data_IF_305919622880
#
_entry.id   IF_305919622880
#
_cell.length_a   1.000
_cell.length_b   1.000
_cell.length_c   1.000
_cell.angle_alpha   90.00
_cell.angle_beta   90.00
_cell.angle_gamma   90.00
#
_symmetry.space_group_name_H-M   'P 1'
#
loop_
_entity.id
_entity.type
_entity.pdbx_description
1 polymer ?
#
# COMPACT_ATOMS: atom_id res chain seq x y z
N UNK A 1 49.16 -15.41 32.70
CA UNK A 1 48.30 -15.29 34.07
C UNK A 1 47.64 -15.99 34.24
N UNK A 2 47.29 -16.95 35.23
CA UNK A 2 46.06 -17.46 35.57
C UNK A 2 44.84 -16.09 36.28
N UNK A 3 43.87 -15.84 35.34
CA UNK A 3 42.77 -15.18 36.36
C UNK A 3 42.24 -15.47 37.51
N UNK A 4 43.00 -14.61 38.46
CA UNK A 4 42.39 -15.27 40.07
C UNK A 4 41.13 -14.26 40.63
N UNK A 5 39.98 -14.58 39.38
CA UNK A 5 38.78 -13.86 39.15
C UNK A 5 37.72 -14.90 39.31
N UNK A 6 36.94 -14.88 40.07
CA UNK A 6 35.43 -16.01 39.76
C UNK A 6 35.24 -15.96 38.58
N UNK A 7 35.33 -17.09 37.79
CA UNK A 7 34.29 -17.30 36.66
C UNK A 7 32.88 -16.21 36.43
N UNK A 8 32.71 -14.94 36.19
CA UNK A 8 31.26 -14.73 35.95
C UNK A 8 30.71 -15.21 35.13
N UNK A 9 29.60 -16.47 34.91
CA UNK A 9 29.41 -16.59 34.01
C UNK A 9 28.09 -15.48 32.95
N UNK A 10 29.06 -15.05 31.49
CA UNK A 10 28.41 -14.23 31.19
C UNK A 10 27.47 -14.42 30.46
N UNK A 11 26.03 -14.14 30.96
CA UNK A 11 25.27 -14.05 30.20
C UNK A 11 24.73 -13.32 29.93
N UNK A 12 24.55 -12.77 28.68
CA UNK A 12 24.33 -12.01 27.42
C UNK A 12 22.98 -11.09 28.46
N UNK A 13 22.86 -10.13 29.42
CA UNK A 13 21.76 -9.80 29.89
C UNK A 13 20.81 -8.77 28.85
N UNK A 14 19.60 -9.47 28.53
CA UNK A 14 19.33 -9.05 27.05
C UNK A 14 17.90 -8.08 28.29
N UNK A 15 18.64 -7.12 28.23
CA UNK A 15 17.57 -6.03 28.39
C UNK A 15 17.31 -4.75 27.32
N UNK A 16 15.94 -5.09 26.50
CA UNK A 16 15.94 -4.61 25.44
C UNK A 16 14.63 -5.01 24.75
N UNK A 17 14.41 -3.74 23.89
CA UNK A 17 13.38 -4.18 23.24
C UNK A 17 13.56 -5.40 21.70
N UNK A 18 12.91 -6.00 20.91
CA UNK A 18 13.48 -6.50 20.35
C UNK A 18 13.23 -5.99 18.80
N UNK A 19 13.85 -5.08 18.02
CA UNK A 19 14.02 -4.73 16.81
C UNK A 19 13.87 -5.53 15.46
N UNK A 20 13.10 -5.12 14.44
CA UNK A 20 12.98 -6.33 13.32
C UNK A 20 13.73 -5.32 12.27
N UNK A 21 14.75 -5.76 12.03
CA UNK A 21 15.06 -5.07 10.60
C UNK A 21 14.40 -5.42 9.47
N UNK A 22 13.47 -6.00 9.21
CA UNK A 22 12.96 -6.23 7.95
C UNK A 22 12.02 -5.46 7.87
N UNK A 23 11.40 -5.14 6.46
CA UNK A 23 10.19 -4.36 6.20
C UNK A 23 8.75 -4.75 6.38
N UNK A 24 8.39 -4.62 7.29
CA UNK A 24 7.21 -5.40 7.83
C UNK A 24 5.65 -4.35 7.88
N UNK A 25 5.95 -3.22 7.23
CA UNK A 25 4.81 -2.21 7.46
C UNK A 25 3.81 -2.82 6.13
N UNK A 26 2.66 -2.66 6.25
CA UNK A 26 1.14 -3.02 5.92
C UNK A 26 0.54 -1.81 5.99
N UNK A 27 0.73 -0.91 5.22
CA UNK A 27 -0.15 0.71 5.20
C UNK A 27 -1.48 0.11 4.54
N UNK A 28 -1.30 -0.49 3.42
CA UNK A 28 -2.09 -0.71 2.61
C UNK A 28 -3.51 -1.51 2.90
N UNK A 29 -3.13 -2.48 3.53
CA UNK A 29 -3.91 -4.32 4.20
C UNK A 29 -4.65 -3.02 5.31
N UNK A 30 -3.96 -2.31 6.29
CA UNK A 30 -4.36 -1.04 7.34
C UNK A 30 -5.80 -0.17 6.84
N UNK A 31 -5.55 0.19 6.13
CA UNK A 31 -6.28 1.38 5.70
C UNK A 31 -7.45 1.03 4.96
N UNK A 32 -7.34 -0.30 4.13
CA UNK A 32 -8.58 -0.92 3.94
C UNK A 32 -9.36 -2.26 4.68
N UNK A 33 -8.75 -2.43 5.38
CA UNK A 33 -8.90 -3.80 6.33
C UNK A 33 -10.56 -3.59 7.09
N UNK A 34 -11.10 -2.26 7.40
CA UNK A 34 -12.23 -1.50 7.53
C UNK A 34 -13.42 -2.03 7.01
N UNK A 35 -12.87 -2.15 5.66
CA UNK A 35 -13.90 -2.75 4.25
C UNK A 35 -14.17 -3.99 3.70
N UNK A 36 -13.62 -5.02 4.84
CA UNK A 36 -13.03 -6.39 4.42
C UNK A 36 -14.70 -6.94 4.24
N UNK A 37 -14.57 -8.07 3.06
CA UNK A 37 -15.67 -8.88 2.29
C UNK A 37 -15.18 -10.25 2.83
N UNK A 38 -16.14 -10.94 2.66
CA UNK A 38 -16.46 -13.05 2.40
C UNK A 38 -16.68 -12.92 0.95
N UNK A 39 -16.09 -13.88 0.73
CA UNK A 39 -16.73 -15.03 -0.17
C UNK A 39 -16.59 -16.57 -0.03
N UNK A 40 -17.23 -16.78 -0.22
CA UNK A 40 -17.58 -18.55 -0.57
C UNK A 40 -16.95 -19.57 -1.64
N UNK A 41 -16.46 -18.92 -2.53
CA UNK A 41 -16.18 -19.14 -4.03
C UNK A 41 -14.15 -18.71 -4.13
N UNK A 42 -13.17 -19.15 -5.16
CA UNK A 42 -12.09 -19.05 -4.94
C UNK A 42 -12.27 -17.48 -6.27
N UNK A 43 -12.91 -17.67 -7.17
CA UNK A 43 -13.46 -16.36 -7.98
C UNK A 43 -14.64 -15.24 -6.95
N UNK A 44 -14.19 -14.35 -7.49
CA UNK A 44 -15.35 -13.61 -6.69
C UNK A 44 -15.34 -11.55 -8.18
N UNK A 45 -16.34 -11.32 -8.07
CA UNK A 45 -16.45 -9.89 -8.82
C UNK A 45 -15.84 -9.01 -8.06
N UNK A 46 -14.97 -8.40 -9.12
CA UNK A 46 -14.29 -7.07 -8.62
C UNK A 46 -14.84 -5.73 -9.31
N UNK A 47 -15.55 -6.08 -10.44
CA UNK A 47 -16.52 -5.07 -10.51
C UNK A 47 -17.60 -5.38 -11.71
N UNK A 48 -18.70 -4.57 -12.36
CA UNK A 48 -19.50 -5.01 -13.47
C UNK A 48 -19.48 -3.65 -14.46
N UNK A 49 -18.53 -3.82 -15.11
CA UNK A 49 -18.55 -2.92 -16.11
C UNK A 49 -19.66 -2.58 -17.51
N UNK A 50 -20.71 -1.86 -17.54
CA UNK A 50 -21.46 -1.37 -19.07
C UNK A 50 -21.62 -0.05 -19.66
N UNK A 51 -21.42 0.05 -20.96
CA UNK A 51 -21.19 1.65 -21.15
C UNK A 51 -22.44 2.08 -21.96
N UNK A 52 -22.83 2.92 -21.28
CA UNK A 52 -24.49 3.49 -21.63
C UNK A 52 -23.94 5.15 -22.49
N UNK A 53 -23.91 4.74 -23.82
CA UNK A 53 -24.01 6.25 -24.56
C UNK A 53 -25.18 6.94 -24.21
N UNK A 54 -24.78 8.12 -24.10
CA UNK A 54 -25.60 9.58 -24.20
C UNK A 54 -25.05 10.65 -24.17
N UNK A 55 -25.30 12.13 -24.16
CA UNK A 55 -24.79 13.20 -24.35
C UNK A 55 -25.10 14.01 -25.79
N UNK A 56 -25.96 13.59 -26.84
CA UNK A 56 -26.60 14.28 -27.74
C UNK A 56 -27.73 14.67 -27.78
N UNK A 57 -28.03 15.34 -28.59
CA UNK A 57 -29.29 15.92 -28.54
C UNK A 57 -29.92 15.04 -29.63
N UNK A 58 -30.91 14.10 -28.85
CA UNK A 58 -32.02 13.71 -30.25
C UNK A 58 -32.46 14.70 -31.32
N UNK A 59 -32.26 13.97 -32.45
CA UNK A 59 -32.78 14.68 -34.04
C UNK A 59 -33.54 13.63 -34.51
N UNK A 60 -35.00 13.65 -33.55
CA UNK A 60 -36.15 12.72 -33.82
C UNK A 60 -37.30 13.63 -34.60
N UNK A 61 -37.65 13.56 -36.34
CA UNK A 61 -38.89 14.00 -36.75
C UNK A 61 -39.75 14.04 -36.60
N UNK A 62 -40.68 14.08 -36.34
CA UNK A 62 -42.28 14.01 -36.26
C UNK A 62 -42.63 12.61 -36.95
N UNK A 63 -42.28 12.57 -38.69
CA UNK A 63 -42.57 11.43 -38.66
C UNK A 63 -41.33 10.37 -38.73
N UNK A 64 -40.61 10.67 -38.27
CA UNK A 64 -40.04 9.40 -37.99
C UNK A 64 -40.07 9.14 -36.40
N UNK A 65 -40.83 9.70 -35.39
CA UNK A 65 -41.28 9.28 -34.53
C UNK A 65 -42.61 8.08 -34.33
N UNK A 66 -42.99 7.97 -35.43
CA UNK A 66 -44.04 7.03 -36.04
C UNK A 66 -43.61 5.46 -36.43
N UNK A 67 -42.52 5.39 -36.39
CA UNK A 67 -41.68 4.03 -36.76
C UNK A 67 -40.83 3.71 -35.64
N UNK A 68 -41.14 2.45 -34.94
CA UNK A 68 -40.02 2.64 -33.43
C UNK A 68 -39.00 2.26 -33.72
N UNK A 69 -37.91 2.53 -33.14
CA UNK A 69 -36.16 2.18 -33.79
C UNK A 69 -35.81 0.82 -33.05
N UNK A 70 -34.99 0.24 -33.60
CA UNK A 70 -34.48 -0.90 -33.46
C UNK A 70 -33.84 -0.77 -32.08
N UNK A 71 -34.35 -2.22 -31.83
CA UNK A 71 -33.85 -2.76 -30.59
C UNK A 71 -32.38 -3.01 -30.25
N UNK A 72 -31.92 -1.75 -29.20
CA UNK A 72 -30.32 -1.56 -29.17
C UNK A 72 -29.96 -3.01 -27.28
N UNK A 73 -29.02 -3.24 -27.44
CA UNK A 73 -28.77 -3.98 -26.07
C UNK A 73 -26.98 -3.51 -25.80
N UNK A 74 -27.60 -2.94 -24.47
CA UNK A 74 -26.19 -2.32 -23.86
C UNK A 74 -25.91 -3.95 -23.13
N UNK A 75 -24.54 -4.53 -23.48
CA UNK A 75 -23.95 -5.42 -23.27
C UNK A 75 -23.10 -4.98 -21.47
N UNK A 76 -23.29 -5.99 -20.60
CA UNK A 76 -22.58 -5.95 -18.98
C UNK A 76 -21.51 -6.97 -19.05
N UNK A 77 -20.17 -6.49 -18.70
CA UNK A 77 -19.26 -7.36 -18.60
C UNK A 77 -18.98 -7.45 -16.66
N UNK A 78 -18.44 -8.68 -16.60
CA UNK A 78 -17.94 -8.70 -15.36
C UNK A 78 -16.75 -8.91 -14.90
N UNK A 79 -15.75 -8.33 -14.40
CA UNK A 79 -14.39 -8.37 -14.30
C UNK A 79 -14.36 -9.47 -12.89
N UNK A 80 -13.16 -10.11 -12.74
CA UNK A 80 -12.90 -11.41 -11.84
C UNK A 80 -11.90 -11.04 -11.33
N UNK A 81 -11.81 -11.57 -9.78
CA UNK A 81 -10.17 -11.65 -9.49
C UNK A 81 -10.55 -13.09 -8.33
N UNK A 82 -9.72 -13.31 -7.95
CA UNK A 82 -9.28 -14.84 -6.94
C UNK A 82 -8.65 -14.71 -5.83
N UNK A 83 -9.25 -15.54 -4.80
CA UNK A 83 -8.65 -15.71 -3.63
C UNK A 83 -7.38 -16.36 -3.81
N UNK A 84 -6.24 -16.29 -2.97
CA UNK A 84 -4.46 -16.53 -2.66
C UNK A 84 -4.70 -17.51 -1.36
N UNK A 85 -3.78 -18.28 -1.27
CA UNK A 85 -3.46 -19.72 0.12
C UNK A 85 -2.12 -18.48 0.38
N UNK A 86 -2.25 -17.99 1.35
CA UNK A 86 -0.92 -17.96 2.82
C UNK A 86 -0.72 -19.00 3.64
N UNK A 87 0.25 -19.30 3.80
CA UNK A 87 0.41 -20.36 4.62
C UNK A 87 1.71 -20.33 5.17
N UNK A 88 2.26 -20.55 6.14
CA UNK A 88 3.37 -20.83 7.27
C UNK A 88 3.49 -21.20 8.49
N UNK A 89 4.43 -22.15 8.62
CA UNK A 89 4.49 -22.87 9.92
C UNK A 89 5.15 -22.89 10.47
N UNK A 90 5.31 -22.82 11.80
CA UNK A 90 6.33 -22.87 13.04
C UNK A 90 6.35 -24.45 13.43
N UNK A 91 7.67 -24.84 14.10
CA UNK A 91 7.88 -26.12 14.36
C UNK A 91 9.12 -25.85 15.69
N UNK A 92 8.78 -26.17 16.57
CA UNK A 92 9.44 -25.89 18.15
C UNK A 92 9.96 -27.39 18.60
N UNK A 93 11.28 -27.93 19.02
CA UNK A 93 11.65 -29.22 19.49
C UNK A 93 11.40 -28.70 20.89
N UNK A 94 11.00 -29.91 21.74
CA UNK A 94 11.20 -29.73 23.06
C UNK A 94 12.62 -29.54 23.88
N UNK A 95 13.65 -29.50 23.66
CA UNK A 95 15.13 -29.10 23.96
C UNK A 95 14.93 -27.38 24.25
N UNK A 96 14.30 -26.91 22.91
CA UNK A 96 14.27 -25.15 22.42
C UNK A 96 13.43 -24.86 23.37
N UNK A 97 12.24 -25.95 23.85
CA UNK A 97 11.06 -25.22 24.98
C UNK A 97 11.34 -25.14 26.30
N UNK A 98 12.47 -26.44 26.82
CA UNK A 98 12.98 -26.33 27.88
C UNK A 98 14.26 -25.14 28.17
N UNK A 99 14.63 -24.87 27.26
CA UNK A 99 15.70 -24.05 27.14
C UNK A 99 15.03 -22.39 27.53
N UNK A 100 14.01 -22.68 28.13
CA UNK A 100 14.02 -20.77 28.58
C UNK A 100 14.97 -20.76 29.53
N UNK A 101 15.96 -19.60 28.94
CA UNK A 101 16.57 -19.11 30.06
C UNK A 101 15.89 -18.31 30.92
N UNK A 102 15.39 -18.51 32.09
CA UNK A 102 14.92 -18.16 33.60
C UNK A 102 15.74 -17.24 34.03
N UNK A 103 16.11 -15.92 33.93
CA UNK A 103 16.59 -15.22 35.10
C UNK A 103 15.98 -15.10 36.48
N UNK A 104 16.08 -16.59 37.44
CA UNK A 104 15.96 -16.92 38.26
C UNK A 104 16.93 -16.11 39.57
N UNK A 105 16.50 -15.03 40.38
CA UNK A 105 17.70 -14.34 41.10
C UNK A 105 17.47 -13.19 41.33
N UNK A 106 17.13 -11.82 40.51
CA UNK A 106 17.24 -10.98 40.70
C UNK A 106 15.60 -10.08 40.58
N UNK A 107 15.29 -10.14 41.10
CA UNK A 107 13.97 -8.84 41.20
C UNK A 107 14.48 -7.46 41.47
N UNK A 108 14.69 -7.43 40.24
CA UNK A 108 14.72 -5.56 39.70
C UNK A 108 13.32 -5.21 39.52
N UNK A 109 12.66 -4.59 40.35
CA UNK A 109 11.55 -4.10 40.69
C UNK A 109 11.37 -3.00 39.21
N UNK A 110 10.12 -3.57 38.53
CA UNK A 110 9.56 -3.15 37.20
C UNK A 110 10.46 -3.31 35.86
N UNK A 111 11.45 -4.40 36.03
CA UNK A 111 11.22 -4.47 34.54
C UNK A 111 11.05 -6.50 34.07
N UNK A 112 9.82 -6.32 33.50
CA UNK A 112 9.48 -7.86 32.56
C UNK A 112 10.41 -8.12 32.27
N UNK A 113 11.18 -8.89 32.39
CA UNK A 113 12.56 -9.31 31.69
C UNK A 113 12.39 -10.95 30.87
N UNK A 114 11.35 -11.80 31.05
CA UNK A 114 10.87 -12.60 30.76
C UNK A 114 10.94 -12.70 29.03
N UNK A 115 11.71 -12.75 28.40
CA UNK A 115 11.63 -13.14 26.97
C UNK A 115 10.07 -13.80 26.35
N UNK A 116 9.38 -13.29 25.44
CA UNK A 116 8.27 -14.05 25.10
C UNK A 116 8.98 -15.87 24.83
N UNK A 117 7.46 -16.64 25.21
CA UNK A 117 8.06 -18.05 24.66
C UNK A 117 8.34 -18.05 23.19
N UNK A 118 9.67 -18.98 23.11
CA UNK A 118 9.70 -19.04 21.79
C UNK A 118 8.99 -19.52 20.46
N UNK A 119 7.64 -20.14 21.15
CA UNK A 119 6.59 -19.90 20.11
C UNK A 119 5.30 -18.94 19.92
N UNK A 120 5.43 -18.23 20.73
CA UNK A 120 4.84 -16.93 20.74
C UNK A 120 5.40 -15.70 19.74
N UNK A 121 6.56 -15.59 19.65
CA UNK A 121 7.55 -15.12 19.33
C UNK A 121 7.61 -15.48 17.81
N UNK A 122 7.90 -16.88 17.73
CA UNK A 122 7.88 -17.46 15.95
C UNK A 122 6.20 -17.47 15.50
N UNK A 123 5.13 -17.32 16.32
CA UNK A 123 3.74 -17.18 15.71
C UNK A 123 3.95 -15.72 15.49
N UNK A 124 4.24 -14.87 16.17
CA UNK A 124 4.40 -13.52 15.55
C UNK A 124 5.03 -12.50 14.20
N UNK A 125 6.20 -13.30 14.19
CA UNK A 125 7.11 -13.14 13.27
C UNK A 125 6.62 -13.60 12.02
N UNK A 126 5.93 -15.18 11.68
CA UNK A 126 5.11 -15.67 11.05
C UNK A 126 4.22 -14.66 10.64
N UNK A 127 3.43 -14.00 11.07
CA UNK A 127 1.94 -13.66 11.28
C UNK A 127 2.51 -12.30 10.32
N UNK A 128 4.29 -11.65 10.71
CA UNK A 128 3.97 -10.49 10.52
C UNK A 128 4.54 -10.55 8.97
N UNK A 129 4.83 -11.91 8.68
CA UNK A 129 5.38 -11.81 7.42
C UNK A 129 4.58 -12.03 6.66
N UNK A 130 3.43 -12.92 7.38
CA UNK A 130 2.17 -13.11 6.48
C UNK A 130 1.30 -11.93 5.97
N UNK A 131 1.46 -10.71 6.87
CA UNK A 131 1.20 -9.71 6.25
C UNK A 131 1.68 -8.50 5.29
N UNK A 132 3.02 -8.83 5.60
CA UNK A 132 4.52 -8.52 4.44
C UNK A 132 3.91 -9.05 3.06
N UNK A 133 3.71 -10.43 2.72
CA UNK A 133 3.75 -11.27 1.61
C UNK A 133 1.85 -10.39 1.37
N UNK A 134 0.98 -10.15 2.06
CA UNK A 134 -0.17 -9.83 1.42
C UNK A 134 -0.21 -8.54 1.23
N UNK A 135 0.26 -7.59 1.81
CA UNK A 135 0.93 -6.14 1.25
C UNK A 135 1.29 -6.27 -0.07
N UNK A 136 2.28 -6.82 -0.17
CA UNK A 136 3.45 -7.16 -1.63
C UNK A 136 2.30 -7.56 -2.49
N UNK A 137 1.10 -8.53 -2.58
CA UNK A 137 0.78 -8.98 -3.26
C UNK A 137 -0.75 -8.41 -3.76
N UNK A 138 -0.97 -6.98 -3.02
CA UNK A 138 -1.70 -6.78 -2.79
C UNK A 138 -1.41 -5.35 -4.26
N UNK A 139 -0.06 -5.40 -4.01
CA UNK A 139 0.18 -4.22 -4.71
C UNK A 139 1.12 -4.30 -5.77
N UNK A 140 1.67 -5.87 -6.38
CA UNK A 140 2.64 -6.19 -7.27
C UNK A 140 2.09 -7.72 -7.81
N UNK A 141 0.65 -8.17 -7.12
CA UNK A 141 0.10 -9.47 -7.74
C UNK A 141 -0.08 -10.18 -8.78
N UNK A 142 0.52 -10.84 -9.63
CA UNK A 142 0.41 -11.07 -11.24
C UNK A 142 -1.17 -12.37 -10.88
N UNK A 143 -2.27 -11.74 -11.91
CA UNK A 143 -3.24 -12.73 -11.61
C UNK A 143 -2.70 -14.23 -12.27
N UNK A 144 -2.90 -15.31 -11.58
CA UNK A 144 -3.57 -16.94 -12.46
C UNK A 144 -4.34 -17.13 -11.61
N UNK A 145 -5.50 -18.09 -12.17
CA UNK A 145 -6.19 -18.96 -11.92
C UNK A 145 -6.46 -19.99 -12.24
N UNK A 146 -6.47 -20.80 -11.08
CA UNK A 146 -6.04 -22.33 -11.16
C UNK A 146 -7.12 -23.21 -12.06
N UNK A 147 -6.61 -23.68 -13.01
CA UNK A 147 -7.28 -25.05 -13.58
C UNK A 147 -7.43 -26.19 -12.92
N UNK A 148 -6.90 -26.38 -11.99
CA UNK A 148 -7.02 -27.94 -11.57
C UNK A 148 -6.10 -27.73 -9.55
N UNK A 149 -6.35 -28.75 -9.47
CA UNK A 149 -5.92 -28.65 -7.59
C UNK A 149 -4.25 -28.26 -7.89
N UNK A 150 -3.77 -28.58 -8.56
CA UNK A 150 -2.21 -28.40 -8.71
C UNK A 150 -1.49 -27.14 -8.78
N UNK A 151 -2.58 -26.39 -9.65
CA UNK A 151 -2.26 -25.17 -9.85
C UNK A 151 -2.20 -23.88 -9.08
N UNK A 152 -1.66 -22.96 -8.92
CA UNK A 152 -1.73 -21.69 -8.31
C UNK A 152 -2.61 -20.94 -8.30
N UNK A 153 -3.74 -20.41 -7.88
CA UNK A 153 -4.40 -19.19 -7.32
C UNK A 153 -3.16 -17.75 -6.95
N UNK A 154 -3.57 -17.41 -7.82
CA UNK A 154 -2.66 -15.53 -7.60
C UNK A 154 -3.77 -14.61 -7.40
N UNK A 155 -3.83 -14.14 -6.81
CA UNK A 155 -4.19 -12.65 -6.61
C UNK A 155 -3.93 -11.74 -7.81
N UNK A 156 -4.89 -10.50 -8.03
CA UNK A 156 -4.52 -10.04 -9.05
C UNK A 156 -3.91 -8.20 -7.98
N UNK A 157 -2.91 -8.31 -8.06
CA UNK A 157 -2.40 -6.66 -7.85
C UNK A 157 -3.21 -5.25 -8.38
N UNK A 158 -2.51 -3.90 -7.64
CA UNK A 158 -3.41 -2.73 -8.15
C UNK A 158 -1.99 -2.60 -9.01
N UNK A 159 -0.71 -2.98 -9.63
CA UNK A 159 0.12 -2.20 -10.65
C UNK A 159 -0.09 -3.16 -11.91
N UNK A 160 -0.67 -4.57 -11.62
CA UNK A 160 -1.19 -4.98 -12.96
C UNK A 160 -2.65 -4.59 -13.48
N UNK A 161 -3.41 -4.48 -12.81
CA UNK A 161 -4.93 -4.54 -12.71
C UNK A 161 -4.92 -2.84 -13.20
N UNK A 162 -4.16 -2.20 -13.02
CA UNK A 162 -4.18 -0.62 -13.63
C UNK A 162 -3.80 -0.87 -15.10
N UNK A 163 -4.63 -0.34 -16.33
CA UNK A 163 -4.15 -0.63 -17.50
C UNK A 163 -4.81 0.85 -18.19
N UNK A 164 -6.03 1.27 -18.12
CA UNK A 164 -6.71 2.39 -18.83
C UNK A 164 -6.04 3.65 -18.47
N UNK A 165 -5.73 4.07 -17.33
CA UNK A 165 -5.14 5.36 -16.73
C UNK A 165 -3.55 5.50 -16.64
N UNK A 166 -3.00 5.65 -17.97
CA UNK A 166 -1.20 5.19 -17.17
C UNK A 166 -0.74 6.73 -17.85
N UNK A 167 0.23 6.76 -17.00
CA UNK A 167 1.39 7.64 -17.57
C UNK A 167 2.49 7.27 -17.53
N UNK A 168 3.04 7.78 -18.60
CA UNK A 168 4.73 7.16 -18.43
C UNK A 168 5.91 8.70 -18.26
N UNK A 169 6.36 8.40 -16.81
CA UNK A 169 7.13 9.46 -16.69
C UNK A 169 8.68 10.06 -17.36
N UNK A 170 8.83 9.10 -18.39
CA UNK A 170 10.29 8.82 -19.06
C UNK A 170 11.58 9.61 -18.57
N UNK A 171 11.52 8.89 -17.27
CA UNK A 171 12.51 9.19 -16.02
C UNK A 171 12.40 10.83 -15.56
N UNK A 172 11.23 11.64 -15.84
CA UNK A 172 11.50 12.83 -15.11
C UNK A 172 10.68 13.05 -14.12
N UNK A 173 10.86 13.54 -13.14
CA UNK A 173 10.26 13.72 -11.45
C UNK A 173 8.93 14.07 -11.82
N UNK A 174 8.11 13.35 -10.90
CA UNK A 174 6.58 13.47 -10.90
C UNK A 174 6.41 15.15 -10.02
N UNK A 175 5.23 15.76 -11.11
CA UNK A 175 4.98 16.77 -10.53
C UNK A 175 3.55 17.10 -9.96
N UNK A 176 2.89 18.56 -9.87
CA UNK A 176 1.86 18.46 -9.12
C UNK A 176 0.60 18.31 -10.36
N UNK A 177 1.27 18.93 -11.85
CA UNK A 177 0.40 18.95 -13.04
C UNK A 177 0.66 17.82 -13.11
N UNK A 178 1.18 16.24 -13.29
CA UNK A 178 0.82 15.63 -13.92
C UNK A 178 0.33 14.78 -13.02
N UNK A 179 0.22 14.87 -11.37
CA UNK A 179 -1.07 14.60 -10.66
C UNK A 179 -2.59 15.12 -11.16
N UNK A 180 -2.46 16.15 -11.21
CA UNK A 180 -3.70 17.28 -11.50
C UNK A 180 -3.86 16.62 -12.90
N UNK A 181 -3.45 16.13 -13.97
CA UNK A 181 -3.78 15.69 -15.48
C UNK A 181 -4.25 14.23 -15.26
N UNK A 182 -3.69 13.53 -14.19
CA UNK A 182 -4.35 12.06 -13.73
C UNK A 182 -5.54 12.09 -13.26
N UNK A 183 -6.20 13.13 -12.60
CA UNK A 183 -6.95 13.21 -11.81
C UNK A 183 -8.39 13.73 -12.79
N UNK A 184 -7.81 14.76 -13.72
CA UNK A 184 -8.83 15.01 -15.57
C UNK A 184 -8.74 13.48 -16.15
N UNK A 185 -8.13 12.56 -15.72
CA UNK A 185 -8.29 11.87 -16.70
C UNK A 185 -9.46 10.72 -16.29
N UNK A 186 -9.24 10.29 -14.61
CA UNK A 186 -10.12 9.49 -13.54
C UNK A 186 -11.54 10.24 -13.90
N UNK A 187 -11.59 11.75 -13.87
CA UNK A 187 -12.96 12.41 -14.14
C UNK A 187 -13.32 11.96 -15.63
N UNK A 188 -12.43 12.39 -16.71
CA UNK A 188 -13.08 11.90 -18.24
C UNK A 188 -13.18 10.24 -18.33
N UNK A 189 -13.44 9.78 -17.11
CA UNK A 189 -13.63 8.27 -17.51
C UNK A 189 -14.98 7.89 -16.14
N UNK A 190 -15.52 9.45 -15.95
CA UNK A 190 -16.93 9.53 -15.43
C UNK A 190 -16.53 8.86 -13.71
N UNK A 191 -15.39 8.61 -13.45
CA UNK A 191 -15.05 7.55 -12.02
C UNK A 191 -14.98 8.92 -11.08
N UNK A 192 -15.28 9.01 -9.24
CA UNK A 192 -15.35 9.78 -8.44
C UNK A 192 -14.09 10.61 -8.32
N UNK A 193 -13.87 11.60 -8.43
CA UNK A 193 -12.56 12.40 -7.89
C UNK A 193 -12.32 12.98 -6.07
N UNK A 194 -13.55 12.11 -5.50
CA UNK A 194 -13.17 11.61 -4.37
C UNK A 194 -12.56 10.73 -4.04
N UNK A 195 -12.05 10.87 -2.54
CA UNK A 195 -10.75 9.80 -2.02
C UNK A 195 -9.87 8.95 -2.40
N UNK A 196 -9.30 10.12 -3.17
CA UNK A 196 -7.64 10.08 -4.05
C UNK A 196 -7.10 9.93 -2.92
N UNK A 197 -5.56 8.84 -3.36
CA UNK A 197 -4.66 9.11 -2.62
C UNK A 197 -3.48 8.75 -3.17
N UNK A 198 -2.32 9.64 -3.45
CA UNK A 198 -1.13 8.79 -4.11
C UNK A 198 -0.44 8.02 -3.22
N UNK A 199 0.00 6.64 -3.97
CA UNK A 199 0.97 5.53 -3.19
C UNK A 199 2.03 5.68 -3.72
N UNK A 200 3.17 6.86 -2.95
CA UNK A 200 4.31 6.71 -4.09
C UNK A 200 5.52 6.63 -2.90
N UNK A 201 6.57 6.36 -3.27
CA UNK A 201 8.15 5.78 -2.42
C UNK A 201 8.33 7.33 -1.98
N UNK A 202 9.34 7.17 -1.25
CA UNK A 202 9.96 8.75 -0.39
C UNK A 202 10.56 9.86 -1.60
N UNK A 203 11.36 8.61 -2.54
CA UNK A 203 12.09 9.81 -3.81
C UNK A 203 11.12 10.96 -4.30
N UNK A 204 9.27 10.13 -4.60
CA UNK A 204 8.34 10.38 -5.31
C UNK A 204 7.91 11.82 -4.34
N UNK A 205 8.05 11.42 -3.27
CA UNK A 205 7.56 11.98 -2.15
C UNK A 205 8.50 13.38 -1.96
N UNK A 206 9.50 13.80 -1.93
CA UNK A 206 10.66 14.26 -1.92
C UNK A 206 9.90 15.01 -3.47
N UNK A 207 10.63 14.71 -4.43
CA UNK A 207 10.11 15.70 -5.51
C UNK A 207 8.91 16.37 -5.86
N UNK A 208 7.15 15.83 -5.74
CA UNK A 208 6.26 16.42 -5.44
C UNK A 208 6.45 17.77 -4.28
N UNK A 209 7.25 17.52 -3.28
CA UNK A 209 7.21 18.84 -2.57
C UNK A 209 8.11 19.62 -2.94
N UNK A 210 9.29 19.58 -3.76
CA UNK A 210 10.29 20.22 -4.37
C UNK A 210 9.63 21.20 -5.72
N UNK A 211 9.01 20.35 -6.27
CA UNK A 211 7.96 20.84 -7.40
C UNK A 211 6.77 21.91 -6.63
N UNK A 212 6.67 21.28 -5.83
CA UNK A 212 4.86 22.84 -4.74
C UNK A 212 6.10 23.86 -4.51
N UNK A 213 7.07 23.97 -3.89
CA UNK A 213 8.05 24.75 -3.15
C UNK A 213 8.69 26.03 -4.30
N UNK A 214 9.24 24.91 -5.27
CA UNK A 214 9.45 25.87 -6.80
C UNK A 214 8.58 26.76 -7.22
N UNK A 215 7.39 26.15 -7.19
CA UNK A 215 5.82 26.91 -7.93
C UNK A 215 5.36 27.89 -6.52
N UNK A 216 5.85 27.80 -5.52
CA UNK A 216 5.18 29.26 -4.44
C UNK A 216 4.36 28.60 -3.78
N UNK A 217 3.96 27.06 -4.16
CA UNK A 217 2.93 25.78 -2.93
C UNK A 217 3.22 24.98 -2.25
N UNK A 218 2.72 25.38 -1.03
CA UNK A 218 2.85 24.64 0.22
C UNK A 218 1.81 23.19 0.12
N UNK A 219 2.36 22.16 0.33
CA UNK A 219 1.76 20.61 0.50
C UNK A 219 1.05 21.14 1.76
N UNK A 220 -0.35 20.96 1.55
CA UNK A 220 -0.47 21.42 3.02
C UNK A 220 -0.89 20.16 3.67
N UNK A 221 -0.40 19.91 5.11
CA UNK A 221 -1.08 18.76 5.87
C UNK A 221 -2.15 19.12 6.32
N UNK A 222 -2.29 17.42 5.58
CA UNK A 222 -3.94 17.17 5.34
C UNK A 222 -4.64 17.22 7.34
N UNK A 223 -5.62 17.34 7.55
CA UNK A 223 -6.80 17.22 8.44
C UNK A 223 -7.41 15.88 8.46
N UNK A 224 -7.11 14.82 7.75
CA UNK A 224 -8.10 13.64 7.38
C UNK A 224 -6.97 12.27 8.09
N UNK A 225 -7.39 11.82 8.64
CA UNK A 225 -7.20 10.40 9.45
C UNK A 225 -8.04 9.32 8.86
N UNK A 226 -7.01 8.11 8.24
CA UNK A 226 -7.63 6.73 7.93
C UNK A 226 -7.53 5.90 8.76
N UNK A 227 -7.92 5.39 9.76
CA UNK A 227 -7.33 4.59 10.74
C UNK A 227 -6.38 5.00 11.66
N UNK A 228 -6.10 6.11 11.93
CA UNK A 228 -5.26 6.82 12.77
C UNK A 228 -4.14 7.23 11.58
N UNK A 229 -3.76 7.35 10.86
CA UNK A 229 -2.91 7.69 9.93
C UNK A 229 -3.57 9.07 9.11
N UNK A 230 -2.53 10.16 9.75
CA UNK A 230 -2.28 11.43 8.88
C UNK A 230 -1.92 11.41 7.71
N UNK A 231 -2.78 12.12 7.01
CA UNK A 231 -1.99 12.13 5.01
C UNK A 231 -2.23 13.55 5.04
N UNK A 232 -1.19 13.75 4.32
CA UNK A 232 -0.55 15.24 3.54
C UNK A 232 -1.60 14.74 1.90
N UNK A 233 -1.94 16.54 1.69
CA UNK A 233 -2.73 16.54 0.80
C UNK A 233 -2.47 17.41 -0.43
N UNK A 234 -2.51 17.43 -1.38
CA UNK A 234 -2.55 18.29 -2.68
C UNK A 234 -4.26 18.81 -3.31
N UNK A 235 -4.30 20.24 -3.61
CA UNK A 235 -5.66 20.40 -3.65
C UNK A 235 -5.34 20.93 -5.16
N UNK A 236 -6.25 19.74 -6.02
CA UNK A 236 -6.62 20.25 -7.27
C UNK A 236 -7.39 20.81 -8.06
N UNK A 237 -8.05 21.78 -8.86
CA UNK A 237 -9.09 22.33 -9.15
C UNK A 237 -10.19 21.37 -9.12
N UNK A 238 -10.08 19.99 -9.58
CA UNK A 238 -11.10 18.77 -9.82
C UNK A 238 -11.28 18.12 -8.59
N UNK A 239 -10.62 18.06 -7.47
CA UNK A 239 -10.65 17.25 -6.34
C UNK A 239 -9.53 17.69 -5.48
N UNK A 240 -9.48 16.67 -3.96
CA UNK A 240 -8.54 16.73 -3.43
C UNK A 240 -7.53 14.78 -3.27
N UNK A 241 -6.56 15.37 -3.52
CA UNK A 241 -5.78 14.13 -3.65
C UNK A 241 -4.95 13.89 -1.95
N UNK A 242 -4.86 13.04 -1.87
CA UNK A 242 -4.23 12.81 -0.62
C UNK A 242 -2.61 11.87 -0.85
N UNK A 243 -1.90 12.01 -0.06
CA UNK A 243 -0.49 11.45 -0.61
C UNK A 243 -0.27 10.45 0.84
N UNK A 244 0.26 9.65 0.35
CA UNK A 244 0.91 8.40 1.44
C UNK A 244 1.76 7.89 0.55
N UNK A 245 2.99 7.09 2.06
CA UNK A 245 3.90 7.14 1.80
C UNK A 245 3.73 5.42 1.47
N UNK A 246 3.93 4.95 0.49
CA UNK A 246 3.86 3.37 -0.07
C UNK A 246 4.81 2.62 0.19
N UNK A 247 4.49 1.20 0.64
CA UNK A 247 5.72 0.00 1.01
C UNK A 247 5.45 -0.87 -0.58
N UNK A 248 6.31 -1.61 -1.08
CA UNK A 248 6.10 -2.39 -1.85
C UNK A 248 5.81 -2.15 -3.19
N UNK A 249 6.09 -0.44 -3.77
CA UNK A 249 6.03 -0.05 -4.91
C UNK A 249 7.09 -0.59 -6.02
N UNK A 250 6.60 -0.87 -7.19
CA UNK A 250 8.40 -1.15 -8.16
C UNK A 250 8.88 0.09 -8.37
N UNK A 251 10.46 0.17 -8.36
CA UNK A 251 11.21 1.35 -8.25
C UNK A 251 10.38 2.28 -9.92
N UNK A 252 10.64 3.56 -9.50
CA UNK A 252 10.02 4.48 -10.48
C UNK A 252 8.26 4.32 -10.96
N UNK A 253 7.73 3.97 -9.98
CA UNK A 253 6.14 3.40 -10.32
C UNK A 253 5.04 4.61 -8.74
N UNK A 254 4.25 5.33 -9.13
CA UNK A 254 3.58 5.98 -8.42
C UNK A 254 2.11 5.85 -8.61
N UNK A 255 1.29 4.96 -7.66
CA UNK A 255 -0.30 4.53 -7.87
C UNK A 255 -1.29 5.61 -7.51
N UNK A 256 -1.92 6.23 -8.08
CA UNK A 256 -3.36 7.23 -7.46
C UNK A 256 -4.70 6.48 -7.28
N UNK A 257 -5.00 6.08 -6.47
CA UNK A 257 -5.74 5.24 -5.81
C UNK A 257 -6.89 5.59 -5.06
N UNK A 258 -7.81 5.12 -5.78
CA UNK A 258 -9.53 5.49 -4.65
C UNK A 258 -9.58 4.81 -3.44
N UNK A 259 -9.45 4.91 -2.73
CA UNK A 259 -9.73 4.12 -1.69
C UNK A 259 -10.47 3.55 -1.10
N UNK A 260 -12.13 4.18 -1.54
CA UNK A 260 -13.28 4.12 -1.09
C UNK A 260 -13.69 2.64 -2.02
N UNK A 261 -12.76 2.45 -2.75
CA UNK A 261 -13.74 1.05 -4.03
C UNK A 261 -13.11 0.10 -3.52
N UNK A 262 -11.64 0.00 -2.56
CA UNK A 262 -10.77 -1.10 -2.66
C UNK A 262 -10.67 -1.44 -1.30
N UNK A 263 -11.08 -3.12 -1.25
CA UNK A 263 -11.71 -3.89 -0.20
C UNK A 263 -10.78 -5.48 -0.23
N UNK A 264 -10.37 -6.37 1.09
CA UNK A 264 -9.89 -7.33 1.13
C UNK A 264 -10.62 -8.11 1.24
N UNK A 265 -10.47 -9.09 0.40
CA UNK A 265 -11.86 -10.36 0.10
C UNK A 265 -11.30 -11.57 1.44
N UNK A 266 -11.85 -11.81 2.09
CA UNK A 266 -11.19 -13.35 2.71
C UNK A 266 -12.60 -14.51 2.29
N UNK A 267 -11.93 -15.94 2.24
CA UNK A 267 -12.42 -16.70 2.23
C UNK A 267 -12.31 -17.45 3.13
N UNK A 268 -13.41 -17.98 3.98
CA UNK A 268 -13.16 -18.44 5.88
C UNK A 268 -13.38 -19.87 5.07
N UNK A 269 -12.86 -20.22 6.21
CA UNK A 269 -13.03 -21.86 6.40
C UNK A 269 -14.07 -22.35 7.18
N UNK A 270 -15.08 -23.21 7.02
CA UNK A 270 -15.79 -23.28 7.87
C UNK A 270 -15.54 -23.64 9.44
N UNK A 271 -15.81 -23.15 10.55
CA UNK A 271 -15.53 -23.76 11.44
C UNK A 271 -14.22 -22.85 12.04
N UNK A 272 -13.11 -22.27 11.26
CA UNK A 272 -12.05 -21.94 11.79
C UNK A 272 -11.41 -20.84 11.36
N UNK A 273 -12.74 -20.07 10.10
CA UNK A 273 -12.45 -18.16 10.43
C UNK A 273 -11.23 -17.73 9.24
N UNK A 274 -11.10 -16.82 8.87
CA UNK A 274 -10.33 -16.45 7.97
C UNK A 274 -8.74 -16.53 7.92
N UNK A 275 -7.96 -16.41 9.31
CA UNK A 275 -7.03 -16.95 9.37
C UNK A 275 -6.55 -17.78 10.81
N UNK A 276 -6.32 -18.80 10.88
CA UNK A 276 -6.14 -19.52 11.91
C UNK A 276 -4.79 -20.32 12.38
N UNK A 277 -4.33 -20.72 13.23
CA UNK A 277 -3.38 -21.26 14.11
C UNK A 277 -4.11 -22.53 14.52
N UNK A 278 -3.57 -23.60 13.55
CA UNK A 278 -3.47 -25.27 14.04
C UNK A 278 -2.16 -26.04 14.54
N UNK A 279 -2.80 -26.48 15.66
CA UNK A 279 -1.60 -27.90 16.00
C UNK A 279 -1.56 -29.21 14.89
N UNK A 280 -0.30 -29.26 14.34
CA UNK A 280 -0.30 -30.04 13.34
C UNK A 280 -0.09 -31.65 14.06
N UNK A 281 -0.28 -33.14 13.52
CA UNK A 281 0.25 -34.13 13.91
C UNK A 281 1.63 -34.23 14.43
N UNK A 282 1.38 -34.73 15.51
CA UNK A 282 3.59 -34.99 16.04
C UNK A 282 3.47 -36.10 15.47
N UNK A 283 5.24 -35.92 14.94
CA UNK A 283 5.76 -36.46 14.09
C UNK A 283 7.30 -36.90 15.23
N UNK A 284 7.09 -36.58 16.25
CA UNK A 284 8.64 -36.40 16.39
C UNK A 284 8.60 -35.63 18.49
N UNK A 285 9.79 -35.30 18.32
CA UNK A 285 10.15 -35.43 20.08
C UNK A 285 9.72 -33.42 19.92
N UNK A 286 8.79 -32.78 19.18
CA UNK A 286 8.49 -31.46 19.00
C UNK A 286 6.83 -31.04 18.86
N UNK A 287 6.49 -29.83 18.75
CA UNK A 287 5.54 -29.17 18.38
C UNK A 287 4.99 -28.73 17.08
N UNK A 288 4.34 -28.78 16.26
CA UNK A 288 3.99 -28.05 15.08
C UNK A 288 3.23 -27.41 14.59
N UNK A 289 3.00 -26.16 14.50
CA UNK A 289 2.04 -25.18 13.99
C UNK A 289 2.03 -24.94 12.76
N UNK A 290 0.75 -24.52 12.01
CA UNK A 290 0.29 -23.77 10.85
C UNK A 290 -0.52 -22.72 11.32
N UNK A 291 0.05 -21.54 10.31
CA UNK A 291 -0.98 -20.48 10.21
C UNK A 291 -1.34 -20.82 8.77
N UNK A 292 -2.86 -20.37 8.58
CA UNK A 292 -3.53 -20.54 7.13
C UNK A 292 -4.44 -19.64 6.99
N UNK A 293 -4.61 -18.95 5.82
CA UNK A 293 -5.50 -17.95 5.57
C UNK A 293 -6.01 -18.04 3.89
N UNK A 294 -7.20 -17.26 3.39
CA UNK A 294 -7.21 -17.00 1.98
C UNK A 294 -8.04 -15.70 2.10
N UNK A 295 -7.13 -15.15 1.01
CA UNK A 295 -7.26 -14.09 0.85
C UNK A 295 -7.07 -13.26 -0.55
N UNK A 296 -7.99 -12.57 -1.07
CA UNK A 296 -7.83 -11.47 -2.10
C UNK A 296 -7.70 -10.07 -2.02
N UNK A 297 -7.68 -9.41 -3.39
CA UNK A 297 -7.75 -7.92 -3.19
C UNK A 297 -9.45 -7.60 -4.10
N UNK A 298 -10.17 -6.82 -3.66
CA UNK A 298 -11.05 -6.37 -4.64
C UNK A 298 -10.61 -4.83 -4.71
N UNK A 299 -10.09 -4.66 -6.09
CA UNK A 299 -9.96 -3.68 -6.26
C UNK A 299 -10.98 -2.95 -7.24
N UNK A 300 -12.03 -2.92 -6.96
CA UNK A 300 -13.36 -2.39 -8.10
C UNK A 300 -12.89 -2.23 -9.14
N UNK A 301 -13.95 -0.78 -9.97
CA UNK A 301 -13.08 -0.42 -11.10
C UNK A 301 -12.12 -0.26 -11.43
N UNK A 302 -11.25 -1.07 -12.59
CA UNK A 302 -9.89 -0.43 -12.64
C UNK A 302 -9.27 1.13 -13.30
N UNK A 303 -10.68 1.92 -14.17
CA UNK A 303 -10.16 2.85 -14.45
C UNK A 303 -10.64 4.49 -13.06
N UNK A 304 -10.82 3.55 -12.07
CA UNK A 304 -10.89 4.79 -10.81
C UNK A 304 -9.55 4.70 -10.02
N UNK A 305 -8.93 4.32 -10.75
CA UNK A 305 -6.86 4.17 -9.95
C UNK A 305 -6.59 4.67 -11.72
N UNK A 306 -5.04 5.58 -10.89
CA UNK A 306 -4.31 6.01 -12.01
C UNK A 306 -3.01 5.15 -11.42
N UNK A 307 -2.04 4.71 -12.88
CA UNK A 307 -0.62 4.60 -12.73
C UNK A 307 0.59 5.34 -13.29
N UNK A 308 1.37 5.90 -12.05
CA UNK A 308 2.37 6.68 -13.18
C UNK A 308 3.44 5.65 -13.33
N UNK A 309 4.37 5.63 -14.41
CA UNK A 309 5.64 4.57 -14.41
C UNK A 309 6.36 5.36 -15.05
N UNK A 310 7.99 4.75 -14.71
CA UNK A 310 9.18 5.00 -15.28
C UNK A 310 9.80 6.60 -14.29
N UNK A 311 8.96 7.18 -13.69
CA UNK A 311 9.57 7.88 -12.14
C UNK A 311 11.19 8.13 -12.33
N UNK A 312 11.47 9.32 -12.20
CA UNK A 312 12.96 9.23 -11.53
C UNK A 312 13.01 8.45 -10.59
N UNK A 313 14.22 7.99 -10.26
CA UNK A 313 14.76 7.39 -8.95
C UNK A 313 15.49 8.05 -8.29
N UNK A 314 15.37 9.03 -8.79
CA UNK A 314 17.12 10.01 -7.92
C UNK A 314 16.23 11.40 -7.91
N UNK A 315 16.57 12.09 -6.51
CA UNK A 315 16.31 13.25 -6.25
C UNK A 315 17.48 14.36 -6.07
N UNK A 316 17.19 15.38 -6.66
CA UNK A 316 18.42 16.41 -6.16
C UNK A 316 17.57 17.74 -5.83
N UNK A 317 17.94 17.87 -4.68
CA UNK A 317 17.41 19.10 -4.32
C UNK A 317 17.49 20.48 -4.89
N UNK A 318 16.67 21.14 -4.84
CA UNK A 318 16.92 22.68 -5.47
C UNK A 318 17.55 23.25 -4.97
N UNK A 319 18.39 23.84 -6.02
CA UNK A 319 19.29 24.93 -5.56
C UNK A 319 18.90 26.26 -5.19
N UNK A 320 18.10 26.82 -3.99
CA UNK A 320 18.05 28.38 -3.67
C UNK A 320 19.29 29.03 -4.17
N UNK A 321 19.42 29.48 -5.81
CA UNK A 321 20.48 30.88 -5.50
C UNK A 321 20.11 32.33 -5.08
N UNK A 322 20.44 32.26 -4.01
CA UNK A 322 20.94 33.41 -2.77
C UNK A 322 20.85 34.88 -4.05
N UNK A 323 21.53 34.67 -5.05
CA UNK A 323 22.12 35.71 -6.44
C UNK A 323 21.31 36.05 -6.45
N UNK A 324 19.76 36.60 -6.40
CA UNK A 324 18.25 37.46 -6.29
C UNK A 324 18.41 38.17 -5.35
N UNK A 325 19.19 38.27 -4.14
CA UNK A 325 19.03 39.59 -2.85
C UNK A 325 20.42 39.90 -3.22
N UNK A 326 21.57 39.31 -3.58
CA UNK A 326 23.03 39.54 -3.88
C UNK A 326 22.97 41.02 -4.72
N UNK A 327 22.22 40.84 -5.66
CA UNK A 327 22.36 41.89 -6.96
C UNK A 327 21.21 43.20 -6.70
N UNK A 328 19.86 42.76 -6.23
CA UNK A 328 18.93 43.70 -5.21
C UNK A 328 20.04 44.66 -4.54
N UNK A 329 21.16 44.16 -3.27
CA UNK A 329 22.00 44.54 -2.23
C UNK A 329 23.01 45.16 -3.21
N UNK A 330 23.66 45.14 -4.63
CA UNK A 330 24.65 45.94 -5.30
C UNK A 330 23.79 46.90 -5.61
N UNK A 331 23.00 46.73 -6.38
CA UNK A 331 21.76 48.39 -7.04
C UNK A 331 21.78 49.11 -5.92
N UNK A 332 21.60 48.83 -4.23
CA UNK A 332 20.84 49.44 -3.50
C UNK A 332 22.42 50.35 -3.10
N UNK A 333 23.59 50.26 -3.49
CA UNK A 333 24.69 50.58 -3.14
C UNK A 333 25.36 51.81 -3.95
N UNK A 334 24.68 51.75 -5.87
CA UNK A 334 25.25 52.22 -6.78
C UNK A 334 24.44 53.45 -6.95
N UNK A 335 23.20 53.75 -6.40
CA UNK A 335 22.45 55.23 -5.80
C UNK A 335 23.09 56.03 -5.18
N UNK A 336 23.76 55.38 -4.08
CA UNK A 336 23.95 56.70 -2.75
C UNK A 336 25.28 56.94 -3.15
N UNK A 337 25.81 57.18 -4.05
CA UNK A 337 26.90 57.95 -4.06
C UNK A 337 27.09 59.01 -5.31
N UNK A 338 26.52 60.08 -5.07
CA UNK A 338 26.81 61.40 -5.93
C UNK A 338 25.74 62.53 -4.81
N UNK A 339 26.34 63.26 -4.12
CA UNK A 339 26.57 64.34 -3.90
C UNK A 339 27.56 65.15 -2.65
N UNK A 340 28.37 65.91 -3.17
CA UNK A 340 29.06 67.00 -2.49
C UNK A 340 30.42 67.02 -1.77
#
# INVERSE_FOLDING_TARGET
MADTFATSFGVLNYSGMLFNKGNTRTPLSSIIGGRAKTTNHVEFVTGQEFTSGGGAQPAISETASLTAPDATVVTREQKTNVTQIFQESVGISYAKQSNMGTLSGINIANQQANPMNELDFQVAAKMMKINADIEYTFINGVYSKATDDSKINKTRGLVPAITTNTKAMASKPLGLWDIADMVKKIYGQNAPTTGLCLWCDATTMFQINADAVQNGLSVVPASREINGIALSSVVTPIGVVYLYLGEYLPSGTALLLNLDVLAPVFQPVPGKGNFFLEELAKTGAGQKYQLFGQIGLDHGPEWYHGKFTGISTSFTAPTYSRSVFVANAADFKATGSTSG
#
